data_IF_241550647050
#
_entry.id   IF_241550647050
#
_cell.length_a   1.000
_cell.length_b   1.000
_cell.length_c   1.000
_cell.angle_alpha   90.00
_cell.angle_beta   90.00
_cell.angle_gamma   90.00
#
_symmetry.space_group_name_H-M   'P 1'
#
loop_
_entity.id
_entity.type
_entity.pdbx_description
1 polymer ?
#
# COMPACT_ATOMS: atom_id res chain seq x y z
N UNK A 1 -2.86 -22.61 21.70
CA UNK A 1 -3.62 -21.34 21.06
C UNK A 1 -3.18 -20.41 21.12
N UNK A 2 -3.80 -19.25 20.39
CA UNK A 2 -2.59 -18.26 19.53
C UNK A 2 -3.53 -16.97 20.81
N UNK A 3 -4.29 -17.31 21.27
CA UNK A 3 -4.96 -16.09 22.66
C UNK A 3 -3.38 -16.10 23.77
N UNK A 4 -2.64 -16.91 23.94
CA UNK A 4 -1.47 -16.90 24.92
C UNK A 4 -1.05 -16.42 24.19
N UNK A 5 -0.18 -15.83 22.92
CA UNK A 5 0.47 -15.39 22.55
C UNK A 5 0.45 -13.86 21.58
N UNK A 6 1.39 -13.18 22.41
CA UNK A 6 0.81 -11.82 22.06
C UNK A 6 1.83 -10.63 21.25
N UNK A 7 1.46 -10.24 20.33
CA UNK A 7 1.74 -9.56 19.11
C UNK A 7 1.38 -7.88 19.24
N UNK A 8 2.55 -7.26 18.77
CA UNK A 8 2.40 -5.75 19.53
C UNK A 8 2.39 -5.08 18.15
N UNK A 9 1.46 -3.97 17.36
CA UNK A 9 1.88 -3.10 16.66
C UNK A 9 2.04 -1.96 16.44
N UNK A 10 3.17 -1.69 15.86
CA UNK A 10 3.50 -0.15 15.76
C UNK A 10 3.64 0.45 15.10
N UNK A 11 2.27 1.64 14.95
CA UNK A 11 1.49 2.76 14.05
C UNK A 11 -0.50 2.08 13.78
N UNK A 12 -0.73 2.87 13.96
CA UNK A 12 -2.34 2.75 13.61
C UNK A 12 -2.92 3.48 12.79
N UNK A 13 -2.14 3.80 11.06
CA UNK A 13 -2.44 3.93 10.21
C UNK A 13 -2.95 2.55 8.92
N UNK A 14 -3.53 2.81 7.99
CA UNK A 14 -4.04 1.46 7.23
C UNK A 14 -3.60 0.31 7.80
N UNK A 15 -2.06 0.00 7.37
CA UNK A 15 -1.17 -1.18 7.63
C UNK A 15 -1.55 -1.96 9.10
N UNK A 16 -1.26 -0.70 9.84
CA UNK A 16 -1.91 -1.27 11.17
C UNK A 16 -2.66 -1.68 11.56
N UNK A 17 -3.46 -0.93 11.42
CA UNK A 17 -4.76 -0.95 11.93
C UNK A 17 -5.50 -1.96 11.38
N UNK A 18 -5.65 -2.34 9.80
CA UNK A 18 -5.62 -3.77 9.12
C UNK A 18 -4.92 -5.24 10.01
N UNK A 19 -3.98 -5.25 9.80
CA UNK A 19 -2.69 -6.14 10.52
C UNK A 19 -3.07 -6.62 11.84
N UNK A 20 -3.38 -5.63 12.43
CA UNK A 20 -3.86 -5.98 14.01
C UNK A 20 -5.33 -6.24 13.94
N UNK A 21 -6.55 -6.20 13.17
CA UNK A 21 -7.65 -6.78 13.27
C UNK A 21 -7.28 -8.16 12.09
N UNK A 22 -6.53 -8.18 11.75
CA UNK A 22 -6.66 -9.41 11.00
C UNK A 22 -6.12 -10.86 12.07
N UNK A 23 -4.95 -10.60 12.74
CA UNK A 23 -4.82 -10.67 13.88
C UNK A 23 -6.13 -11.13 15.05
N UNK A 24 -6.06 -10.27 15.16
CA UNK A 24 -7.11 -10.76 16.18
C UNK A 24 -8.39 -11.49 16.24
N UNK A 25 -8.78 -11.87 14.57
CA UNK A 25 -9.43 -12.40 13.89
C UNK A 25 -8.77 -13.90 14.00
N UNK A 26 -7.45 -14.37 14.01
CA UNK A 26 -6.72 -14.94 13.87
C UNK A 26 -6.53 -15.51 15.38
N UNK A 27 -7.59 -14.63 16.42
CA UNK A 27 -7.60 -15.54 17.77
C UNK A 27 -6.09 -14.52 19.07
N UNK A 28 -5.47 -13.81 18.43
CA UNK A 28 -4.07 -13.51 19.16
C UNK A 28 -4.33 -12.35 20.08
N UNK A 29 -3.50 -12.28 20.84
CA UNK A 29 -3.67 -11.06 22.08
C UNK A 29 -2.93 -10.01 21.39
N UNK A 30 -3.49 -8.75 20.64
CA UNK A 30 -2.94 -8.01 20.48
C UNK A 30 -2.89 -6.65 20.62
N UNK A 31 -1.72 -5.80 20.91
CA UNK A 31 -1.71 -4.50 21.43
C UNK A 31 -0.90 -3.51 20.25
N UNK A 32 -1.46 -2.51 19.86
CA UNK A 32 -1.46 -1.37 19.03
C UNK A 32 -1.06 -0.05 19.85
N UNK A 33 0.42 -0.05 19.42
CA UNK A 33 1.21 1.39 20.39
C UNK A 33 0.97 2.25 18.96
N UNK A 34 0.41 3.38 19.31
CA UNK A 34 0.66 4.45 18.36
C UNK A 34 1.16 5.74 18.70
N UNK A 35 1.38 7.12 17.78
CA UNK A 35 1.56 7.94 17.81
C UNK A 35 0.70 8.87 16.69
N UNK A 36 -0.29 9.58 17.97
CA UNK A 36 -0.65 10.56 16.79
C UNK A 36 0.22 11.54 15.13
N UNK A 37 -0.50 11.40 14.34
CA UNK A 37 -0.16 11.90 13.29
C UNK A 37 0.38 13.84 13.43
N UNK A 38 1.41 14.03 13.51
CA UNK A 38 1.60 15.32 14.24
C UNK A 38 1.69 16.74 13.45
N UNK A 39 1.06 16.68 12.12
CA UNK A 39 0.22 17.05 10.84
C UNK A 39 -1.19 17.26 10.85
N UNK A 40 -1.89 17.98 9.81
CA UNK A 40 -2.94 17.72 8.84
C UNK A 40 -2.23 16.93 7.99
N UNK A 41 -2.93 16.09 6.65
CA UNK A 41 -2.45 15.86 5.59
C UNK A 41 -3.79 15.43 4.96
N UNK A 42 -4.06 15.52 3.56
CA UNK A 42 -5.06 15.13 2.68
C UNK A 42 -5.03 13.79 1.79
N UNK A 43 -4.96 12.69 1.21
CA UNK A 43 -5.12 12.10 0.87
C UNK A 43 -5.93 11.14 -0.29
N UNK A 44 -6.08 11.35 -1.52
CA UNK A 44 -6.96 10.83 -2.68
C UNK A 44 -7.25 9.07 -2.48
N UNK A 45 -8.38 8.80 -2.63
CA UNK A 45 -8.15 7.21 -2.45
C UNK A 45 -9.36 6.48 -3.44
N UNK A 46 -9.42 5.49 -4.11
CA UNK A 46 -10.27 5.01 -5.02
C UNK A 46 -11.17 4.11 -4.66
N UNK A 47 -12.15 3.87 -4.99
CA UNK A 47 -13.18 3.09 -4.84
C UNK A 47 -12.75 1.75 -4.39
N UNK A 48 -11.43 1.17 -5.10
CA UNK A 48 -10.91 -0.06 -4.78
C UNK A 48 -10.65 0.13 -3.37
N UNK A 49 -9.99 1.48 -2.99
CA UNK A 49 -9.48 1.71 -1.61
C UNK A 49 -10.57 1.39 -0.70
N UNK A 50 -11.94 2.01 -0.95
CA UNK A 50 -13.30 1.75 -0.16
C UNK A 50 -13.70 0.19 0.01
N UNK A 51 -13.69 -0.26 -1.21
CA UNK A 51 -14.01 -2.31 -1.10
C UNK A 51 -12.55 -2.52 -0.24
N UNK A 52 -11.40 -1.97 -0.14
CA UNK A 52 -10.50 -2.77 0.52
C UNK A 52 -10.37 -2.77 1.69
N UNK A 53 -10.78 -1.48 2.34
CA UNK A 53 -11.42 -1.13 3.94
C UNK A 53 -11.69 -1.80 4.47
N UNK A 54 -13.16 -2.00 3.84
CA UNK A 54 -14.53 -2.71 4.10
C UNK A 54 -14.09 -4.53 3.99
N UNK A 55 -13.41 -5.33 3.52
CA UNK A 55 -13.31 -6.17 3.53
C UNK A 55 -12.05 -6.36 4.81
N UNK A 56 -10.70 -5.64 4.60
CA UNK A 56 -10.05 -6.10 5.88
C UNK A 56 -10.59 -5.52 7.22
N UNK A 57 -12.04 -5.20 7.70
CA UNK A 57 -12.67 -4.98 8.68
C UNK A 57 -12.57 -3.50 9.16
N UNK A 58 -12.27 -2.31 7.90
CA UNK A 58 -11.85 -0.87 8.59
C UNK A 58 -13.29 -0.62 8.23
N UNK A 59 -14.39 -0.18 9.14
CA UNK A 59 -15.33 -0.50 8.00
C UNK A 59 -16.14 1.06 8.70
N UNK A 60 -15.58 1.61 9.91
CA UNK A 60 -15.83 2.99 10.28
C UNK A 60 -15.14 4.17 9.32
N UNK A 61 -13.95 3.61 9.45
CA UNK A 61 -12.79 4.59 8.31
C UNK A 61 -13.51 4.35 6.65
N UNK A 62 -13.95 3.45 6.44
CA UNK A 62 -14.57 3.07 5.24
C UNK A 62 -16.00 4.60 4.67
N UNK A 63 -16.75 4.44 6.05
CA UNK A 63 -17.87 5.73 5.81
C UNK A 63 -17.17 6.69 5.97
N UNK A 64 -16.07 7.32 5.83
CA UNK A 64 -15.94 8.83 5.32
C UNK A 64 -15.75 8.63 3.52
N UNK A 65 -15.53 7.64 2.65
CA UNK A 65 -15.42 7.95 1.56
C UNK A 65 -16.56 8.00 0.80
N UNK A 66 -17.23 9.36 0.98
CA UNK A 66 -18.84 9.05 0.89
C UNK A 66 -18.91 10.19 -0.85
N UNK A 67 -18.05 11.03 -0.50
CA UNK A 67 -18.36 12.12 -1.86
C UNK A 67 -17.25 12.13 -2.75
N UNK A 68 -17.13 11.86 -3.89
CA UNK A 68 -16.33 11.47 -4.85
C UNK A 68 -15.84 13.53 -5.68
N UNK A 69 -14.51 13.63 -5.35
CA UNK A 69 -13.72 14.94 -5.85
C UNK A 69 -13.87 14.03 -7.64
N UNK A 70 -14.08 15.42 -8.25
CA UNK A 70 -13.68 15.40 -9.84
C UNK A 70 -12.25 15.77 -10.09
N UNK A 71 -11.11 14.52 -10.45
CA UNK A 71 -10.05 14.78 -10.61
C UNK A 71 -9.61 14.82 -11.87
N UNK A 72 -9.02 16.23 -12.16
CA UNK A 72 -8.15 16.96 -13.35
C UNK A 72 -7.17 16.71 -13.29
N UNK A 73 -6.36 16.17 -14.42
CA UNK A 73 -5.11 16.07 -14.77
C UNK A 73 -4.30 16.86 -15.95
N UNK A 74 -3.78 17.85 -15.22
CA UNK A 74 -2.45 18.68 -16.26
C UNK A 74 -1.51 18.53 -16.69
N UNK A 75 -1.13 17.09 -17.53
CA UNK A 75 0.47 16.93 -17.98
C UNK A 75 0.76 16.50 -18.72
N UNK A 76 1.80 16.99 -19.22
CA UNK A 76 2.74 17.45 -20.42
C UNK A 76 1.53 17.88 -21.27
N UNK A 77 0.63 18.88 -21.44
CA UNK A 77 0.19 19.76 -21.90
C UNK A 77 -0.84 18.67 -22.76
N UNK A 78 -1.41 17.58 -22.03
CA UNK A 78 -2.31 17.36 -22.44
C UNK A 78 -3.34 17.31 -20.64
N UNK A 79 -4.88 18.26 -20.80
CA UNK A 79 -5.73 18.45 -19.71
C UNK A 79 -6.62 17.10 -20.07
N UNK A 80 -7.02 15.95 -19.17
CA UNK A 80 -7.89 15.00 -18.98
C UNK A 80 -8.92 15.17 -17.83
N UNK A 81 -10.01 15.08 -17.78
CA UNK A 81 -10.46 14.66 -17.01
C UNK A 81 -10.99 12.65 -16.91
N UNK A 82 -9.85 12.86 -15.73
CA UNK A 82 -9.59 11.46 -15.95
C UNK A 82 -9.93 10.55 -15.27
N UNK A 83 -10.86 11.11 -13.88
CA UNK A 83 -11.55 10.05 -13.15
C UNK A 83 -12.06 10.83 -11.37
N UNK A 84 -12.71 10.25 -10.54
CA UNK A 84 -13.26 10.41 -9.63
C UNK A 84 -12.18 10.01 -8.04
N UNK A 85 -11.62 10.72 -7.17
CA UNK A 85 -11.38 10.00 -6.02
C UNK A 85 -11.91 10.73 -4.69
N UNK A 86 -11.81 9.91 -3.41
CA UNK A 86 -12.39 10.32 -2.42
C UNK A 86 -11.35 10.92 -1.55
N UNK A 87 -11.26 11.83 -1.47
CA UNK A 87 -10.37 12.70 -0.66
C UNK A 87 -10.47 12.73 0.70
N UNK A 88 -9.47 12.63 1.48
CA UNK A 88 -9.55 12.20 3.07
C UNK A 88 -8.96 13.42 3.98
N UNK A 89 -9.29 13.54 4.76
CA UNK A 89 -8.82 14.39 5.88
C UNK A 89 -8.20 13.21 6.76
N UNK A 90 -6.71 13.00 6.94
CA UNK A 90 -5.86 11.84 7.78
C UNK A 90 -6.45 12.04 9.38
N UNK A 91 -6.32 13.38 9.86
CA UNK A 91 -6.40 13.42 11.37
C UNK A 91 -7.75 12.91 11.65
N UNK A 92 -8.62 12.67 10.58
CA UNK A 92 -10.34 12.12 11.29
C UNK A 92 -10.32 10.78 10.26
N UNK A 93 -9.64 10.27 9.52
CA UNK A 93 -9.55 9.17 9.27
C UNK A 93 -8.82 8.58 9.92
N UNK A 94 -7.40 8.70 10.41
CA UNK A 94 -6.86 7.50 11.30
C UNK A 94 -7.48 7.81 12.68
N UNK A 95 -8.59 8.54 12.79
CA UNK A 95 -9.63 8.18 14.61
C UNK A 95 -10.12 7.37 13.81
N UNK A 96 -11.30 7.12 12.80
CA UNK A 96 -11.79 6.44 12.56
C UNK A 96 -11.25 4.99 12.68
N UNK A 97 -10.39 4.80 12.06
CA UNK A 97 -9.40 3.50 11.89
C UNK A 97 -9.22 3.62 13.43
N UNK A 98 -8.61 3.88 14.41
CA UNK A 98 -8.57 3.94 16.10
C UNK A 98 -10.05 3.26 16.52
N UNK A 99 -10.90 3.85 16.06
CA UNK A 99 -12.42 3.11 16.26
C UNK A 99 -13.30 1.53 15.64
N UNK A 100 -12.24 1.47 14.74
CA UNK A 100 -12.56 0.26 13.78
C UNK A 100 -12.00 -0.51 15.15
N UNK A 101 -10.47 -0.39 15.53
CA UNK A 101 -9.46 -1.43 16.34
C UNK A 101 -10.72 -1.34 17.76
N UNK A 102 -10.95 -0.28 18.32
CA UNK A 102 -11.79 -0.55 19.60
C UNK A 102 -13.23 -1.49 19.26
N UNK A 103 -13.60 -1.41 18.22
CA UNK A 103 -14.77 -2.03 17.86
C UNK A 103 -14.60 -4.05 17.86
N UNK A 104 -13.20 -4.31 17.54
CA UNK A 104 -12.58 -5.05 17.82
C UNK A 104 -11.80 -5.75 18.82
N UNK A 105 -12.16 -4.96 20.21
CA UNK A 105 -11.38 -4.85 21.24
C UNK A 105 -10.11 -5.28 21.30
N UNK A 106 -9.27 -4.35 20.59
CA UNK A 106 -7.60 -4.66 20.39
C UNK A 106 -7.67 -3.23 21.51
N UNK A 107 -5.96 -4.02 22.36
CA UNK A 107 -5.57 -3.00 23.36
C UNK A 107 -5.11 -1.65 22.04
N UNK A 108 -5.55 -0.55 23.02
CA UNK A 108 -4.62 0.63 21.99
C UNK A 108 -3.69 1.28 23.32
N UNK A 109 -2.58 2.10 23.06
CA UNK A 109 -1.93 2.93 23.53
C UNK A 109 -1.43 3.85 22.73
N UNK A 110 -1.79 4.89 23.40
CA UNK A 110 -1.17 6.21 22.89
C UNK A 110 0.08 6.84 23.38
N UNK A 111 1.52 6.20 22.89
CA UNK A 111 2.57 6.43 23.10
C UNK A 111 3.43 6.58 21.69
N UNK A 112 4.75 7.39 22.30
CA UNK A 112 6.03 7.26 21.15
C UNK A 112 6.94 5.87 22.04
N UNK A 113 7.50 5.07 21.10
CA UNK A 113 8.23 4.28 20.80
C UNK A 113 9.63 4.66 20.15
N UNK A 114 10.33 4.14 21.55
CA UNK A 114 11.75 5.27 21.74
C UNK A 114 12.75 4.21 22.17
N UNK A 115 12.71 2.61 22.04
CA UNK A 115 13.73 1.93 21.97
C UNK A 115 13.35 0.96 20.34
N UNK A 116 14.22 0.13 19.87
CA UNK A 116 14.32 -0.52 19.67
C UNK A 116 14.17 -2.31 19.48
N UNK A 117 13.24 -2.68 18.77
CA UNK A 117 13.04 -4.22 19.35
C UNK A 117 14.45 -4.93 19.49
N UNK A 118 14.95 -5.40 21.10
CA UNK A 118 16.00 -5.98 21.27
C UNK A 118 15.92 -7.32 21.04
N UNK A 119 16.43 -7.80 19.62
CA UNK A 119 16.31 -9.61 19.19
C UNK A 119 17.08 -10.78 19.74
N UNK A 120 18.08 -9.98 20.60
CA UNK A 120 18.98 -10.82 21.33
C UNK A 120 18.40 -11.58 22.40
N UNK A 121 16.99 -11.08 22.90
CA UNK A 121 16.45 -11.69 23.88
C UNK A 121 15.53 -12.61 23.19
N UNK A 122 15.55 -13.65 24.10
CA UNK A 122 13.90 -14.72 23.15
C UNK A 122 12.81 -14.12 22.68
N UNK A 123 12.30 -13.14 23.41
CA UNK A 123 11.18 -12.46 22.81
C UNK A 123 11.45 -10.79 22.54
N UNK A 124 11.43 -9.97 21.67
CA UNK A 124 10.71 -9.10 21.28
C UNK A 124 10.84 -7.94 22.39
N UNK A 125 11.83 -6.97 23.04
CA UNK A 125 11.36 -6.37 24.01
C UNK A 125 11.24 -4.83 23.69
N UNK A 126 9.65 -4.04 23.78
CA UNK A 126 9.26 -2.47 23.20
C UNK A 126 9.66 -1.69 24.43
N UNK A 127 10.27 -0.63 23.94
CA UNK A 127 10.35 0.58 24.85
C UNK A 127 9.45 1.78 24.28
N UNK A 128 8.71 2.31 25.47
CA UNK A 128 7.68 3.30 24.78
C UNK A 128 7.56 4.21 25.64
N UNK A 129 6.94 5.41 25.52
CA UNK A 129 7.03 6.81 26.47
C UNK A 129 5.61 7.53 26.41
N UNK A 130 4.67 7.77 27.60
CA UNK A 130 3.94 8.10 27.78
C UNK A 130 4.55 9.54 28.93
N UNK A 131 3.60 10.68 28.41
CA UNK A 131 4.27 11.88 29.60
C UNK A 131 5.85 11.41 30.70
N UNK A 132 6.92 11.51 29.46
CA UNK A 132 8.13 11.16 30.15
C UNK A 132 8.45 10.40 30.67
N UNK A 133 7.44 9.40 30.76
CA UNK A 133 7.63 7.94 31.47
C UNK A 133 8.20 7.09 30.60
N UNK A 134 8.76 5.95 30.87
CA UNK A 134 9.29 4.53 30.33
C UNK A 134 8.15 3.70 30.90
N UNK A 135 8.23 3.00 29.93
CA UNK A 135 7.27 1.31 29.89
C UNK A 135 8.33 0.93 28.96
N UNK A 136 8.15 -0.43 29.25
CA UNK A 136 8.43 -1.65 28.13
C UNK A 136 7.61 -2.95 28.19
N UNK A 137 7.68 -3.40 27.12
CA UNK A 137 6.49 -4.74 27.23
C UNK A 137 7.22 -5.51 26.20
N UNK A 138 7.12 -7.12 25.99
CA UNK A 138 7.42 -8.25 25.66
C UNK A 138 6.19 -8.46 24.71
N UNK A 139 6.72 -9.25 23.52
CA UNK A 139 6.08 -10.27 22.53
C UNK A 139 6.32 -10.98 22.23
N UNK A 140 5.72 -11.65 21.43
CA UNK A 140 5.62 -13.10 20.83
C UNK A 140 6.64 -12.78 19.10
N UNK A 141 5.90 -11.41 18.79
CA UNK A 141 6.00 -10.48 17.45
C UNK A 141 6.16 -9.18 17.49
N UNK A 142 6.52 -8.76 16.52
CA UNK A 142 6.08 -7.25 16.39
C UNK A 142 5.85 -7.03 15.45
N UNK A 143 4.74 -5.70 14.59
CA UNK A 143 4.65 -6.06 13.67
C UNK A 143 5.33 -4.15 13.52
N UNK A 144 5.67 -3.74 12.51
CA UNK A 144 6.13 -2.14 12.85
C UNK A 144 5.76 -1.75 11.24
N UNK A 145 4.39 -0.82 11.71
CA UNK A 145 3.51 -0.03 10.39
C UNK A 145 3.31 1.38 10.95
N UNK A 146 4.79 2.05 11.49
CA UNK A 146 4.54 3.32 11.78
C UNK A 146 5.18 4.14 10.51
N UNK A 147 4.95 3.58 8.79
CA UNK A 147 5.05 4.13 7.73
C UNK A 147 6.49 4.68 7.59
N UNK A 148 6.65 5.73 7.03
CA UNK A 148 7.69 6.72 6.55
C UNK A 148 8.10 7.50 8.36
N UNK A 149 7.87 6.73 9.64
CA UNK A 149 8.41 7.39 10.99
C UNK A 149 8.89 6.17 11.52
N UNK A 150 9.10 5.15 10.67
CA UNK A 150 9.77 4.07 11.44
C UNK A 150 11.51 4.44 11.32
N UNK A 151 12.07 4.35 12.48
CA UNK A 151 13.62 4.70 12.59
C UNK A 151 14.81 4.33 11.96
N UNK A 152 14.69 2.98 10.98
CA UNK A 152 15.45 2.14 9.84
C UNK A 152 16.37 3.32 9.24
N UNK A 153 16.53 4.44 8.70
CA UNK A 153 17.00 5.44 8.22
C UNK A 153 17.93 4.82 6.52
N UNK A 154 18.76 4.02 7.35
CA UNK A 154 20.44 3.78 6.18
C UNK A 154 19.89 2.00 6.04
N UNK A 155 18.94 1.21 6.26
CA UNK A 155 18.28 0.35 5.82
C UNK A 155 17.73 0.07 4.41
N UNK A 156 17.05 1.29 4.01
CA UNK A 156 16.03 1.32 2.95
C UNK A 156 17.05 1.52 1.25
N UNK A 157 16.65 0.82 0.86
CA UNK A 157 17.45 0.98 -0.81
C UNK A 157 16.27 1.89 -1.02
N UNK A 158 16.54 3.14 -1.87
CA UNK A 158 15.31 4.17 -2.45
C UNK A 158 15.94 4.73 -3.52
N UNK A 159 14.86 5.31 -4.42
CA UNK A 159 14.96 5.87 -5.60
C UNK A 159 15.52 7.20 -5.49
N UNK A 160 15.26 8.04 -6.54
CA UNK A 160 15.44 9.74 -6.76
C UNK A 160 14.50 9.96 -5.51
N UNK A 161 15.44 11.45 -4.34
CA UNK A 161 14.94 11.45 -3.64
C UNK A 161 13.78 12.89 -4.06
N UNK A 162 12.44 12.72 -3.42
CA UNK A 162 11.65 13.57 -3.76
C UNK A 162 11.08 14.26 -2.30
N UNK A 163 10.42 15.17 -1.94
CA UNK A 163 10.19 15.84 -1.34
C UNK A 163 8.78 16.33 -1.36
N UNK A 164 7.74 16.31 -0.82
CA UNK A 164 6.59 17.13 -0.57
C UNK A 164 6.70 18.18 0.54
N UNK A 165 6.02 19.47 -0.32
CA UNK A 165 5.91 20.50 0.60
C UNK A 165 4.38 20.54 0.37
N UNK A 166 3.71 20.22 1.79
CA UNK A 166 2.39 20.10 1.79
C UNK A 166 1.39 21.56 2.91
N UNK A 167 0.67 22.19 2.43
CA UNK A 167 0.03 23.40 3.26
C UNK A 167 -1.51 23.53 3.10
N UNK A 168 -1.96 23.27 4.46
CA UNK A 168 -3.87 23.57 4.17
C UNK A 168 -3.57 24.77 4.41
N UNK A 169 -5.04 24.99 3.33
CA UNK A 169 -5.72 26.24 2.91
C UNK A 169 -7.15 26.23 3.43
N UNK A 170 -7.36 27.54 3.78
CA UNK A 170 -8.73 28.21 3.73
C UNK A 170 -9.15 28.34 2.69
N UNK A 171 -10.39 28.40 1.26
CA UNK A 171 -10.67 28.23 0.63
C UNK A 171 -12.03 29.06 0.23
N UNK A 172 -12.45 29.88 -0.22
CA UNK A 172 -13.82 30.89 0.10
C UNK A 172 -14.73 30.47 -1.04
N UNK A 173 -14.16 30.59 -2.68
CA UNK A 173 -14.80 30.74 -3.72
C UNK A 173 -15.15 29.43 -4.05
N UNK A 174 -15.08 28.20 -3.40
CA UNK A 174 -14.96 27.18 -3.98
C UNK A 174 -16.29 25.85 -2.83
N UNK A 175 -17.07 26.05 -4.26
CA UNK A 175 -18.20 25.40 -3.80
C UNK A 175 -18.18 23.35 -4.04
N UNK A 176 -17.49 23.28 -5.22
CA UNK A 176 -17.67 21.66 -5.37
C UNK A 176 -16.14 21.62 -4.83
N UNK A 177 -16.20 19.98 -4.57
CA UNK A 177 -15.46 18.63 -4.51
C UNK A 177 -14.28 19.09 -5.72
N UNK A 178 -12.95 19.20 -5.66
CA UNK A 178 -12.24 18.79 -7.00
C UNK A 178 -10.84 18.93 -6.10
N UNK A 179 -10.33 18.34 -7.07
CA UNK A 179 -8.80 17.96 -7.40
C UNK A 179 -8.08 18.09 -8.45
N UNK A 180 -6.56 18.62 -8.82
CA UNK A 180 -5.98 18.74 -9.93
C UNK A 180 -4.45 18.23 -9.81
N UNK A 181 -4.36 17.68 -10.56
CA UNK A 181 -2.71 17.10 -10.32
C UNK A 181 -1.55 18.19 -12.20
N UNK A 182 -0.71 18.47 -11.64
CA UNK A 182 -0.18 19.55 -12.65
C UNK A 182 1.07 19.10 -12.76
N UNK A 183 1.96 19.09 -13.48
CA UNK A 183 3.60 19.09 -13.79
C UNK A 183 3.94 20.06 -14.27
N UNK A 184 5.10 20.35 -13.63
CA UNK A 184 5.80 21.70 -13.78
C UNK A 184 7.19 21.64 -13.64
N UNK A 185 7.45 22.87 -14.17
CA UNK A 185 9.32 22.73 -14.44
C UNK A 185 10.34 22.12 -13.40
N UNK A 186 9.75 22.42 -11.98
CA UNK A 186 10.70 21.57 -11.12
C UNK A 186 9.92 20.73 -10.18
N UNK A 187 8.88 19.99 -10.79
CA UNK A 187 7.94 19.01 -9.71
C UNK A 187 6.56 18.80 -10.23
N UNK A 188 5.59 18.19 -9.53
CA UNK A 188 4.20 18.40 -10.11
C UNK A 188 3.68 18.58 -8.63
N UNK A 189 2.26 19.68 -8.79
CA UNK A 189 1.55 20.10 -7.73
C UNK A 189 0.20 19.12 -7.74
N UNK A 190 -0.29 18.59 -6.29
CA UNK A 190 -1.62 18.17 -6.47
C UNK A 190 -2.56 19.15 -5.48
N UNK A 191 -3.42 19.53 -6.00
CA UNK A 191 -4.40 20.31 -5.50
C UNK A 191 -5.93 19.88 -4.94
N UNK A 192 -6.41 19.91 -4.10
CA UNK A 192 -7.75 19.63 -3.59
C UNK A 192 -8.41 20.76 -2.90
N UNK A 193 -9.82 20.80 -2.86
CA UNK A 193 -10.59 21.22 -1.91
C UNK A 193 -11.83 19.91 -2.00
N UNK A 194 -12.21 19.99 -0.32
CA UNK A 194 -12.80 18.98 0.60
C UNK A 194 -14.32 19.11 0.88
N UNK A 195 -14.24 20.70 0.43
CA UNK A 195 -15.61 21.03 1.67
C UNK A 195 -15.61 22.25 2.27
N UNK A 196 -16.23 22.85 3.55
CA UNK A 196 -16.38 23.09 4.23
C UNK A 196 -15.25 24.25 4.41
N UNK A 197 -14.98 25.01 3.07
CA UNK A 197 -13.66 25.84 3.35
C UNK A 197 -12.16 25.81 3.04
N UNK A 198 -12.03 23.91 3.00
CA UNK A 198 -10.79 23.45 3.48
C UNK A 198 -9.97 22.98 2.12
N UNK A 199 -8.93 23.85 1.86
CA UNK A 199 -7.83 23.69 0.43
C UNK A 199 -6.96 22.60 1.32
N UNK A 200 -5.83 22.10 0.53
CA UNK A 200 -4.80 21.59 0.50
C UNK A 200 -4.23 21.74 -0.89
N UNK A 201 -2.39 22.14 -0.61
CA UNK A 201 -1.79 21.98 -1.86
C UNK A 201 -0.33 21.29 -1.15
N UNK A 202 -0.18 20.28 -2.31
CA UNK A 202 0.98 19.52 -2.45
C UNK A 202 1.99 19.78 -3.46
N UNK A 203 3.25 20.47 -3.27
CA UNK A 203 4.14 20.15 -4.10
C UNK A 203 5.53 19.24 -4.18
N UNK A 204 5.47 18.49 -5.01
CA UNK A 204 6.48 17.68 -5.01
C UNK A 204 8.07 17.68 -5.91
N UNK A 205 8.98 18.03 -5.57
CA UNK A 205 10.13 18.44 -6.03
C UNK A 205 11.05 17.85 -5.39
N UNK A 206 12.57 18.27 -5.80
CA UNK A 206 13.47 18.16 -5.71
C UNK A 206 14.43 17.72 -4.10
N UNK A 207 15.31 17.02 -3.56
CA UNK A 207 15.88 17.86 -2.02
C UNK A 207 16.43 18.66 -2.10
N UNK A 208 16.87 19.41 -3.05
CA UNK A 208 17.82 20.97 -3.62
C UNK A 208 16.35 21.88 -3.04
N UNK A 209 15.85 21.98 -3.85
CA UNK A 209 14.77 22.51 -4.22
C UNK A 209 13.60 22.81 -2.70
N UNK A 210 13.65 21.70 -2.21
CA UNK A 210 13.16 21.27 -0.66
C UNK A 210 13.70 22.28 0.33
N UNK A 211 14.92 21.80 0.62
CA UNK A 211 15.88 22.45 1.78
C UNK A 211 15.95 23.54 1.60
N UNK A 212 14.93 24.75 0.26
CA UNK A 212 15.69 26.16 0.04
C UNK A 212 14.11 26.42 0.97
N UNK A 213 13.02 26.01 0.92
CA UNK A 213 11.67 26.06 1.96
C UNK A 213 11.59 26.00 2.90
N UNK A 214 11.56 26.92 3.98
CA UNK A 214 11.16 26.86 5.51
C UNK A 214 9.73 27.13 5.46
N UNK A 215 9.42 27.90 4.93
CA UNK A 215 7.72 28.36 5.32
C UNK A 215 6.87 28.62 3.91
N UNK A 216 5.82 28.38 4.34
CA UNK A 216 4.83 28.85 2.84
C UNK A 216 5.00 29.92 2.03
N UNK A 217 5.85 31.36 2.15
CA UNK A 217 6.50 32.87 1.57
C UNK A 217 7.31 32.17 0.88
N UNK A 218 8.26 31.22 1.15
CA UNK A 218 9.22 30.57 0.31
C UNK A 218 8.83 29.77 -0.92
N UNK A 219 7.25 28.49 -0.53
CA UNK A 219 7.42 27.95 -1.55
C UNK A 219 6.22 28.83 -2.58
N UNK A 220 5.56 29.75 -1.94
CA UNK A 220 4.95 30.60 -2.89
C UNK A 220 5.59 31.21 -3.80
N UNK A 221 6.97 32.09 -3.81
CA UNK A 221 8.26 32.51 -4.61
C UNK A 221 8.21 31.58 -6.01
N UNK A 222 8.71 30.22 -5.47
CA UNK A 222 8.64 28.68 -6.30
C UNK A 222 7.61 28.43 -7.09
N UNK A 223 6.35 28.56 -6.51
CA UNK A 223 5.27 28.41 -7.30
C UNK A 223 4.92 29.56 -8.63
N UNK A 224 4.93 30.88 -8.26
CA UNK A 224 4.92 31.33 -9.20
C UNK A 224 5.65 31.21 -10.05
N UNK A 225 7.20 30.91 -10.03
CA UNK A 225 7.99 30.75 -11.09
C UNK A 225 7.34 29.86 -11.77
N UNK A 226 6.34 28.73 -11.82
CA UNK A 226 6.03 27.32 -12.39
C UNK A 226 5.20 27.68 -13.72
N UNK A 227 4.97 29.13 -13.47
CA UNK A 227 4.20 30.20 -15.02
C UNK A 227 2.50 29.06 -15.10
N UNK A 228 2.17 28.46 -13.91
CA UNK A 228 0.66 27.62 -14.10
C UNK A 228 -0.56 28.55 -13.10
N UNK A 229 -1.82 28.77 -13.53
CA UNK A 229 -2.45 28.80 -12.85
C UNK A 229 -2.90 27.99 -11.70
N UNK A 230 -2.81 28.26 -10.38
CA UNK A 230 -3.38 27.52 -9.63
C UNK A 230 -4.44 27.57 -8.76
N UNK A 231 -5.57 27.57 -8.89
CA UNK A 231 -6.89 27.72 -8.67
C UNK A 231 -7.07 27.94 -6.76
N UNK A 232 -6.40 26.85 -6.44
CA UNK A 232 -6.21 27.06 -4.73
C UNK A 232 -5.46 28.19 -4.37
N UNK A 233 -5.20 29.22 -5.20
CA UNK A 233 -3.66 30.40 -4.80
C UNK A 233 -4.74 31.52 -4.87
N UNK A 234 -5.94 31.61 -5.83
CA UNK A 234 -6.54 32.38 -6.52
C UNK A 234 -6.98 33.82 -5.27
N UNK A 235 -7.63 33.04 -4.27
CA UNK A 235 -8.08 33.68 -2.69
C UNK A 235 -8.14 32.37 -1.57
N UNK A 236 -6.71 32.75 -0.54
CA UNK A 236 -6.93 31.81 0.12
C UNK A 236 -6.08 32.41 1.50
N UNK A 237 -6.49 31.65 2.97
CA UNK A 237 -6.12 32.04 3.67
C UNK A 237 -4.95 30.91 4.36
N UNK A 238 -3.47 30.78 4.95
CA UNK A 238 -3.01 29.44 5.53
C UNK A 238 -3.43 29.19 6.58
N UNK A 239 -3.40 27.79 6.75
CA UNK A 239 -3.80 27.27 7.80
C UNK A 239 -2.25 26.22 8.34
N UNK A 240 -2.38 26.83 9.71
CA UNK A 240 -1.14 25.91 10.37
C UNK A 240 -0.09 26.28 9.56
N UNK A 241 1.38 25.58 9.80
CA UNK A 241 2.41 25.62 9.46
C UNK A 241 3.15 24.64 7.76
N UNK A 242 3.69 25.03 7.08
CA UNK A 242 3.95 23.92 5.82
C UNK A 242 4.67 23.07 6.77
N UNK A 243 4.45 21.38 6.41
CA UNK A 243 5.32 20.57 6.28
C UNK A 243 6.02 19.90 5.52
N UNK A 244 6.88 19.91 5.18
CA UNK A 244 7.79 18.78 4.79
C UNK A 244 8.20 17.33 4.74
N UNK A 245 7.94 16.50 3.92
CA UNK A 245 8.34 15.51 4.10
C UNK A 245 8.82 14.84 3.20
N UNK A 246 9.55 13.39 2.94
CA UNK A 246 9.85 12.65 2.32
C UNK A 246 8.99 11.27 1.54
N UNK A 247 8.64 11.74 -0.14
CA UNK A 247 7.74 11.33 -0.85
C UNK A 247 8.62 10.45 -1.67
N UNK A 248 9.72 9.69 -1.89
CA UNK A 248 10.74 8.78 -2.83
C UNK A 248 10.50 7.79 -2.34
N UNK A 249 10.21 6.92 -3.43
CA UNK A 249 10.28 5.67 -3.16
C UNK A 249 11.36 4.44 -2.82
N UNK A 250 11.04 3.81 -1.36
CA UNK A 250 12.20 3.31 -1.03
C UNK A 250 11.85 1.40 -0.48
N UNK A 251 12.20 0.62 -0.59
CA UNK A 251 11.95 -0.54 0.07
C UNK A 251 13.54 -0.98 1.33
N UNK A 252 12.63 -1.42 2.76
CA UNK A 252 13.13 -1.74 3.37
C UNK A 252 14.76 -2.92 3.18
N UNK A 253 15.94 -3.01 3.46
CA UNK A 253 17.05 -4.65 2.99
C UNK A 253 16.40 -5.97 3.54
N UNK A 254 15.95 -5.54 5.09
CA UNK A 254 15.39 -6.94 5.87
C UNK A 254 13.69 -6.29 5.74
N UNK A 255 12.73 -6.98 5.25
CA UNK A 255 11.76 -6.95 5.56
C UNK A 255 10.55 -7.70 6.66
N UNK A 256 10.93 -9.07 6.77
CA UNK A 256 10.20 -9.69 8.08
C UNK A 256 11.96 -10.64 8.89
N UNK A 257 11.69 -10.89 9.61
CA UNK A 257 12.00 -12.24 10.14
C UNK A 257 11.10 -12.80 11.58
N UNK A 258 11.64 -14.26 11.68
CA UNK A 258 11.01 -14.48 12.92
C UNK A 258 10.10 -14.15 13.94
N UNK A 259 10.84 -13.09 14.23
CA UNK A 259 10.41 -11.67 15.59
C UNK A 259 9.43 -10.66 15.08
N UNK A 260 9.71 -10.26 13.74
CA UNK A 260 9.35 -9.08 13.41
C UNK A 260 9.31 -8.96 11.85
N UNK A 261 7.99 -8.32 11.55
CA UNK A 261 7.86 -7.79 10.25
C UNK A 261 7.48 -6.23 10.11
N UNK A 262 7.99 -5.79 8.63
CA UNK A 262 7.13 -4.49 8.45
C UNK A 262 6.24 -4.41 7.68
N UNK A 263 5.21 -3.34 7.60
CA UNK A 263 4.06 -3.35 6.59
C UNK A 263 3.46 -2.42 6.40
N UNK A 264 3.07 -2.08 4.86
CA UNK A 264 3.25 -0.58 4.75
C UNK A 264 4.30 0.20 4.60
N UNK A 265 4.12 1.47 4.39
CA UNK A 265 5.52 2.13 4.32
C UNK A 265 6.64 2.04 5.43
N UNK A 266 6.34 1.38 6.20
CA UNK A 266 7.59 0.72 6.93
C UNK A 266 8.33 -0.44 6.23
N UNK A 267 7.63 -1.25 5.87
CA UNK A 267 8.37 -2.11 4.26
C UNK A 267 9.15 -1.20 2.69
N UNK A 268 7.55 -0.72 2.72
CA UNK A 268 8.42 0.08 1.13
C UNK A 268 7.21 1.03 0.63
N UNK A 269 8.04 1.99 0.33
CA UNK A 269 6.62 2.50 -0.15
C UNK A 269 7.21 3.41 -1.66
N UNK A 270 6.11 3.79 -2.59
CA UNK A 270 6.11 4.38 -3.63
C UNK A 270 6.40 5.95 -3.77
N UNK A 271 6.52 6.25 -5.12
CA UNK A 271 6.22 7.88 -4.87
C UNK A 271 4.41 8.01 -5.29
N UNK A 272 4.13 9.07 -4.40
CA UNK A 272 2.75 9.73 -4.41
C UNK A 272 1.95 10.24 -5.87
N UNK A 273 2.68 10.27 -6.82
CA UNK A 273 1.77 10.53 -8.00
C UNK A 273 1.08 9.10 -8.81
N UNK A 274 1.44 8.51 -8.06
CA UNK A 274 0.52 6.97 -8.43
C UNK A 274 -0.33 6.72 -7.69
N UNK A 275 -0.92 7.44 -6.51
CA UNK A 275 -1.98 7.41 -6.02
C UNK A 275 -2.22 6.02 -5.56
N UNK A 276 -0.90 5.18 -5.24
CA UNK A 276 -1.32 3.52 -5.05
C UNK A 276 -0.41 3.03 -3.19
N UNK A 277 -0.19 4.23 -2.45
CA UNK A 277 -0.06 3.61 -1.01
C UNK A 277 -0.95 3.19 -0.20
N UNK A 278 -1.99 3.68 -0.18
CA UNK A 278 -3.40 3.26 0.37
C UNK A 278 -2.94 1.47 0.23
N UNK A 279 -2.97 1.34 -1.35
CA UNK A 279 -3.85 0.12 -2.22
C UNK A 279 -2.07 -0.71 -1.23
N UNK A 280 -1.47 -0.41 -1.29
CA UNK A 280 -0.04 -0.87 -1.19
C UNK A 280 0.36 -1.33 0.30
N UNK A 281 -0.37 -0.55 1.09
CA UNK A 281 -0.45 -1.19 2.50
C UNK A 281 -1.93 -1.86 2.95
N UNK A 282 -2.73 -2.15 2.30
CA UNK A 282 -3.65 -3.04 2.41
C UNK A 282 -3.02 -4.13 1.72
N UNK A 283 -2.51 -4.38 0.64
CA UNK A 283 -1.50 -5.32 0.10
C UNK A 283 -0.89 -6.42 1.07
N UNK A 284 -0.28 -5.59 1.39
CA UNK A 284 0.68 -6.21 2.90
C UNK A 284 -0.08 -6.65 3.84
N UNK A 285 -1.08 -6.02 4.40
CA UNK A 285 -1.65 -6.27 5.68
C UNK A 285 -2.35 -7.15 5.54
N UNK A 286 -3.15 -7.80 4.39
CA UNK A 286 -3.94 -8.53 4.00
C UNK A 286 -3.74 -9.62 4.58
N UNK A 287 -2.35 -10.07 4.37
CA UNK A 287 -1.65 -10.95 4.28
C UNK A 287 -0.88 -11.63 5.84
N UNK A 288 -0.46 -10.17 6.20
CA UNK A 288 0.34 -10.13 7.23
C UNK A 288 -0.28 -10.98 8.14
N UNK A 289 -1.12 -11.16 8.88
CA UNK A 289 -1.94 -11.96 9.65
C UNK A 289 -1.82 -13.42 9.41
N UNK A 290 -2.06 -13.90 8.26
CA UNK A 290 -1.53 -15.76 8.14
C UNK A 290 0.33 -15.93 7.88
N UNK A 291 0.92 -14.48 7.44
CA UNK A 291 2.30 -14.89 7.90
C UNK A 291 2.75 -15.30 8.93
N UNK A 292 2.41 -14.27 9.92
CA UNK A 292 2.47 -14.55 11.47
C UNK A 292 2.15 -15.15 11.76
N UNK A 293 1.09 -16.10 11.64
CA UNK A 293 0.23 -17.14 12.40
C UNK A 293 0.95 -18.55 12.06
N UNK A 294 1.71 -18.53 10.46
CA UNK A 294 2.46 -19.88 10.20
C UNK A 294 4.09 -19.49 10.86
N UNK A 295 4.64 -18.13 11.02
CA UNK A 295 5.44 -18.10 11.99
C UNK A 295 5.64 -18.43 13.28
N UNK A 296 4.53 -18.68 13.92
CA UNK A 296 4.19 -18.46 15.24
C UNK A 296 4.26 -19.81 15.69
N UNK A 297 3.02 -20.81 14.85
CA UNK A 297 2.87 -22.19 15.22
C UNK A 297 3.16 -23.21 14.23
N UNK A 298 3.88 -23.45 13.12
CA UNK A 298 4.62 -24.13 12.10
C UNK A 298 6.11 -24.45 12.15
N UNK A 299 6.40 -25.48 11.53
CA UNK A 299 8.02 -25.85 11.50
C UNK A 299 8.35 -24.72 11.38
N UNK A 300 9.82 -24.92 11.22
CA UNK A 300 11.20 -24.01 10.48
C UNK A 300 10.95 -23.98 9.02
N UNK A 301 10.73 -25.03 8.48
CA UNK A 301 10.57 -25.24 6.45
C UNK A 301 9.14 -24.27 6.26
N UNK A 302 8.36 -24.56 7.03
CA UNK A 302 6.53 -23.32 6.79
C UNK A 302 7.14 -22.13 7.53
N UNK A 303 7.58 -21.83 8.39
CA UNK A 303 7.88 -20.52 8.10
C UNK A 303 9.16 -19.71 7.27
N UNK A 304 10.37 -20.71 6.97
CA UNK A 304 11.00 -20.08 5.78
C UNK A 304 9.99 -19.78 4.52
N UNK A 305 8.99 -20.70 3.96
CA UNK A 305 7.93 -20.18 3.40
C UNK A 305 7.46 -19.04 3.18
N UNK A 306 6.54 -18.93 4.40
CA UNK A 306 5.68 -17.52 4.84
C UNK A 306 6.66 -16.41 4.86
N UNK A 307 7.61 -16.42 5.11
CA UNK A 307 9.27 -15.91 5.07
C UNK A 307 9.04 -15.30 3.64
N UNK A 308 9.42 -16.23 2.80
CA UNK A 308 9.95 -16.14 1.32
C UNK A 308 8.51 -15.28 0.46
N UNK A 309 7.51 -15.86 0.68
CA UNK A 309 6.14 -15.72 0.52
C UNK A 309 6.28 -14.08 0.58
N UNK A 310 6.20 -13.34 1.71
CA UNK A 310 5.26 -12.30 2.21
C UNK A 310 6.46 -11.26 1.52
N UNK A 311 8.13 -11.19 1.57
CA UNK A 311 9.06 -11.00 0.76
C UNK A 311 9.12 -10.83 -0.67
N UNK A 312 8.73 -11.82 -1.06
CA UNK A 312 8.83 -11.53 -3.00
C UNK A 312 7.62 -10.47 -3.13
N UNK A 313 6.49 -10.96 -2.37
CA UNK A 313 4.66 -10.00 -2.38
C UNK A 313 5.39 -8.44 -2.45
N UNK A 314 6.04 -8.16 -1.14
CA UNK A 314 6.53 -6.90 -1.18
C UNK A 314 7.24 -6.34 -1.84
N UNK A 315 8.54 -7.50 -2.87
CA UNK A 315 9.48 -6.46 -3.64
C UNK A 315 8.72 -6.99 -5.31
N UNK A 316 7.81 -7.50 -5.13
CA UNK A 316 6.81 -7.41 -6.83
C UNK A 316 6.18 -6.15 -6.70
N UNK A 317 5.55 -5.79 -6.40
CA UNK A 317 4.53 -4.94 -5.79
C UNK A 317 5.20 -3.35 -5.89
N UNK A 318 7.06 -3.22 -5.16
CA UNK A 318 7.52 -2.38 -5.14
C UNK A 318 7.80 -2.31 -6.54
N UNK A 319 8.91 -2.99 -7.40
CA UNK A 319 8.93 -3.13 -8.65
C UNK A 319 7.89 -2.55 -9.09
N UNK A 320 6.58 -3.67 -9.18
CA UNK A 320 5.54 -3.08 -10.44
C UNK A 320 5.54 -1.44 -10.41
N UNK A 321 4.59 -1.36 -9.27
CA UNK A 321 4.84 0.42 -8.88
C UNK A 321 5.30 1.53 -9.11
N UNK A 322 6.73 0.69 -9.25
CA UNK A 322 7.96 1.97 -9.31
C UNK A 322 8.49 2.26 -11.00
N UNK A 323 8.01 0.68 -11.40
CA UNK A 323 7.56 0.92 -13.19
C UNK A 323 6.71 1.97 -13.89
N UNK A 324 5.65 1.73 -12.87
CA UNK A 324 4.57 2.41 -13.54
C UNK A 324 4.77 3.79 -12.82
N UNK A 325 5.51 4.38 -12.38
CA UNK A 325 6.11 5.82 -11.62
C UNK A 325 6.94 6.18 -12.65
N UNK A 326 7.63 5.61 -12.96
CA UNK A 326 8.51 6.04 -14.37
C UNK A 326 8.04 5.65 -15.86
N UNK A 327 6.99 5.18 -16.23
CA UNK A 327 6.18 5.61 -16.92
C UNK A 327 5.32 6.66 -17.17
N UNK A 328 4.51 7.22 -15.86
CA UNK A 328 3.86 8.49 -15.76
C UNK A 328 5.41 9.83 -16.01
N UNK A 329 6.57 9.08 -15.49
CA UNK A 329 7.22 11.08 -15.65
C UNK A 329 7.73 10.86 -16.81
N UNK A 330 7.49 9.64 -17.87
CA UNK A 330 8.41 9.77 -19.14
C UNK A 330 7.28 10.52 -19.97
N UNK A 331 6.15 10.56 -19.56
CA UNK A 331 4.77 10.84 -20.62
C UNK A 331 5.13 12.60 -20.49
N UNK A 332 5.79 13.17 -19.61
CA UNK A 332 6.33 14.36 -19.94
C UNK A 332 7.66 14.93 -20.32
N UNK A 333 7.27 15.66 -21.51
CA UNK A 333 8.67 15.62 -22.14
C UNK A 333 9.20 17.04 -22.50
N UNK A 334 8.03 18.05 -21.70
CA UNK A 334 8.49 19.41 -21.90
C UNK A 334 9.55 20.24 -20.72
N UNK A 335 10.26 19.22 -19.98
CA UNK A 335 11.02 19.72 -18.83
C UNK A 335 12.37 18.80 -18.78
N UNK A 336 13.31 19.58 -19.31
CA UNK A 336 15.03 18.47 -18.59
C UNK A 336 15.58 18.98 -17.46
N UNK A 337 14.90 19.32 -16.31
CA UNK A 337 15.69 19.78 -15.09
C UNK A 337 16.02 17.98 -14.79
N UNK A 338 16.81 18.49 -13.62
CA UNK A 338 17.24 17.20 -12.69
C UNK A 338 15.71 16.94 -11.67
N UNK A 339 15.11 17.12 -11.98
CA UNK A 339 14.02 16.28 -10.84
C UNK A 339 13.21 15.24 -12.25
N UNK A 340 13.13 15.23 -13.25
CA UNK A 340 12.56 14.79 -13.91
C UNK A 340 13.65 13.79 -14.82
N UNK A 341 14.77 14.22 -15.43
CA UNK A 341 15.60 13.50 -15.58
C UNK A 341 16.03 12.24 -14.61
N UNK A 342 15.93 12.66 -13.38
CA UNK A 342 16.57 11.18 -12.30
C UNK A 342 14.91 10.51 -12.11
N UNK A 343 13.95 11.19 -12.52
CA UNK A 343 12.60 9.99 -12.26
C UNK A 343 11.93 9.39 -13.96
N UNK A 344 12.92 9.41 -14.74
CA UNK A 344 12.86 9.18 -15.84
C UNK A 344 13.46 8.13 -16.44
N UNK A 345 15.09 7.75 -15.20
CA UNK A 345 15.80 7.03 -15.63
C UNK A 345 15.59 6.06 -14.94
N UNK A 346 14.70 6.00 -13.45
CA UNK A 346 14.36 5.16 -12.43
C UNK A 346 13.16 4.68 -12.67
N UNK A 347 12.76 3.15 -12.00
CA UNK A 347 14.13 2.40 -11.78
C UNK A 347 14.67 1.83 -13.35
N UNK A 348 15.94 1.05 -13.18
CA UNK A 348 16.65 0.73 -14.52
C UNK A 348 16.05 -0.52 -14.65
N UNK A 349 15.94 -0.63 -15.66
CA UNK A 349 15.10 -1.59 -16.39
C UNK A 349 16.01 -3.22 -15.96
N UNK A 350 15.12 -3.87 -15.26
CA UNK A 350 15.88 -5.83 -14.99
C UNK A 350 15.75 -6.16 -16.31
N UNK A 351 17.00 -6.92 -16.65
CA UNK A 351 16.60 -8.07 -17.82
C UNK A 351 16.28 -9.18 -16.82
N UNK A 352 14.82 -9.14 -16.76
CA UNK A 352 14.06 -10.67 -16.65
C UNK A 352 14.24 -11.47 -18.18
N UNK A 353 14.63 -12.58 -17.61
CA UNK A 353 14.58 -13.77 -18.72
C UNK A 353 12.89 -13.96 -18.72
N UNK A 354 12.33 -13.67 -19.39
CA UNK A 354 10.69 -14.20 -19.78
C UNK A 354 10.87 -15.66 -19.87
N UNK A 355 10.21 -15.85 -18.69
CA UNK A 355 9.79 -17.44 -18.39
C UNK A 355 8.15 -17.36 -19.72
N UNK A 356 8.12 -18.80 -20.24
CA UNK A 356 6.84 -19.17 -20.48
C UNK A 356 5.42 -19.19 -19.68
N UNK A 357 4.74 -18.42 -19.91
CA UNK A 357 3.31 -18.97 -19.39
C UNK A 357 2.55 -19.07 -20.58
N UNK A 358 0.98 -19.87 -19.73
CA UNK A 358 1.38 -20.16 -18.38
C UNK A 358 2.12 -21.35 -18.12
N UNK A 359 2.36 -22.11 -16.68
CA UNK A 359 3.57 -23.18 -16.50
C UNK A 359 2.89 -23.30 -15.23
N UNK A 360 2.75 -24.17 -14.21
CA UNK A 360 3.04 -25.14 -13.26
C UNK A 360 4.14 -24.69 -12.55
N UNK A 361 4.43 -24.08 -11.23
CA UNK A 361 5.71 -24.26 -10.19
C UNK A 361 4.63 -24.42 -8.77
N UNK A 362 5.75 -24.79 -8.05
CA UNK A 362 5.15 -24.58 -6.43
C UNK A 362 5.79 -23.30 -5.95
N UNK A 363 4.54 -22.87 -5.46
CA UNK A 363 4.73 -21.46 -4.56
C UNK A 363 3.87 -21.55 -3.35
N UNK A 364 4.03 -20.40 -2.84
CA UNK A 364 3.03 -20.39 -1.15
C UNK A 364 1.33 -19.64 -1.85
N UNK A 365 0.65 -20.38 -1.01
CA UNK A 365 -0.28 -19.97 -1.06
C UNK A 365 -0.87 -20.13 0.35
N UNK A 366 -2.06 -19.07 0.46
CA UNK A 366 -2.68 -19.16 1.66
C UNK A 366 -3.83 -19.71 1.64
N UNK A 367 -3.88 -20.89 2.86
CA UNK A 367 -4.73 -21.66 3.07
C UNK A 367 -4.98 -22.32 4.45
N UNK A 368 -6.83 -22.09 4.97
CA UNK A 368 -6.89 -22.58 6.16
C UNK A 368 -6.49 -21.32 7.20
N UNK A 369 -6.04 -20.02 7.27
CA UNK A 369 -5.09 -19.39 7.60
C UNK A 369 -3.74 -19.36 8.03
N UNK A 370 -3.01 -19.95 7.37
CA UNK A 370 -1.34 -20.44 7.21
C UNK A 370 -1.37 -20.16 5.75
N UNK A 371 -0.26 -19.97 5.59
CA UNK A 371 0.98 -20.02 3.97
C UNK A 371 1.40 -21.64 4.20
N UNK A 372 1.30 -22.15 3.07
CA UNK A 372 1.66 -23.33 2.71
C UNK A 372 2.23 -23.20 1.22
N UNK A 373 3.36 -24.05 1.23
CA UNK A 373 3.91 -24.49 -0.47
C UNK A 373 2.63 -25.50 -0.83
N UNK A 374 2.26 -24.88 -2.33
CA UNK A 374 1.07 -26.02 -2.91
C UNK A 374 1.85 -25.62 -4.41
N UNK A 375 1.38 -26.37 -5.84
CA UNK A 375 1.33 -25.98 -7.03
C UNK A 375 0.27 -25.27 -6.76
N UNK A 376 0.98 -24.51 -8.35
CA UNK A 376 -0.13 -23.05 -8.50
C UNK A 376 0.24 -23.12 -10.24
N UNK A 377 -0.90 -22.51 -10.48
CA UNK A 377 -0.43 -22.33 -12.25
C UNK A 377 -0.04 -20.31 -12.46
N UNK A 378 1.13 -20.52 -12.77
CA UNK A 378 1.57 -18.66 -12.86
C UNK A 378 0.82 -18.56 -14.54
N UNK A 379 0.16 -17.43 -14.69
CA UNK A 379 -0.13 -16.57 -15.68
C UNK A 379 0.37 -15.31 -15.95
N UNK A 380 -0.25 -14.82 -16.66
CA UNK A 380 0.31 -13.11 -17.23
C UNK A 380 -0.38 -12.63 -16.50
N UNK A 381 -1.77 -12.36 -15.80
CA UNK A 381 -2.19 -12.03 -14.73
C UNK A 381 -2.17 -12.50 -13.96
N UNK A 382 -1.37 -13.28 -13.39
CA UNK A 382 -1.48 -14.47 -11.93
C UNK A 382 0.41 -14.41 -11.74
N UNK A 383 1.10 -13.36 -11.98
CA UNK A 383 2.29 -13.55 -11.81
C UNK A 383 3.11 -14.55 -10.48
N UNK A 384 2.10 -14.82 -9.27
CA UNK A 384 2.33 -15.47 -7.70
C UNK A 384 1.68 -17.10 -8.10
N UNK A 385 0.92 -16.84 -9.34
CA UNK A 385 0.25 -18.16 -9.21
C UNK A 385 -0.92 -18.10 -8.75
N UNK A 386 -2.24 -18.78 -9.62
CA UNK A 386 -3.37 -18.99 -8.75
C UNK A 386 -3.32 -20.25 -8.61
N UNK A 387 -4.11 -20.60 -7.54
CA UNK A 387 -4.40 -22.56 -6.95
C UNK A 387 -5.87 -22.27 -7.21
N UNK A 388 -6.83 -20.98 -6.81
CA UNK A 388 -8.69 -21.00 -6.75
C UNK A 388 -8.82 -20.46 -7.24
N UNK A 389 -9.95 -20.73 -7.64
CA UNK A 389 -10.59 -19.70 -8.71
C UNK A 389 -12.12 -19.62 -7.98
N UNK A 390 -12.23 -18.77 -7.46
CA UNK A 390 -13.53 -18.68 -6.05
C UNK A 390 -13.08 -19.03 -5.16
N UNK A 391 -13.95 -20.45 -4.74
CA UNK A 391 -13.61 -21.59 -3.69
C UNK A 391 -13.12 -22.91 -4.47
N UNK A 392 -12.54 -22.98 -5.82
CA UNK A 392 -12.32 -23.92 -7.05
C UNK A 392 -11.13 -24.00 -7.10
N UNK A 393 -10.56 -25.19 -7.03
CA UNK A 393 -9.11 -26.02 -6.48
C UNK A 393 -8.96 -26.04 -8.23
N UNK A 394 -8.10 -25.52 -8.65
CA UNK A 394 -7.78 -25.29 -10.64
C UNK A 394 -6.51 -25.94 -10.89
N UNK A 395 -5.68 -26.51 -10.13
CA UNK A 395 -4.58 -27.20 -10.76
C UNK A 395 -4.57 -28.56 -11.37
N UNK A 396 -5.20 -29.67 -11.20
CA UNK A 396 -5.53 -30.60 -11.97
C UNK A 396 -6.25 -30.37 -13.14
N UNK A 397 -6.97 -29.15 -13.13
CA UNK A 397 -7.93 -28.56 -14.56
C UNK A 397 -6.10 -28.08 -15.50
N UNK A 398 -5.86 -26.87 -14.96
CA UNK A 398 -4.69 -26.29 -15.69
C UNK A 398 -3.67 -27.72 -16.13
N UNK A 399 -3.40 -28.39 -14.93
CA UNK A 399 -2.46 -29.79 -15.50
C UNK A 399 -2.81 -29.89 -16.80
N UNK A 400 -3.70 -30.78 -16.83
CA UNK A 400 -4.12 -31.34 -18.16
C UNK A 400 -4.44 -30.92 -19.20
N UNK A 401 -4.87 -29.43 -18.76
CA UNK A 401 -5.07 -28.32 -20.27
C UNK A 401 -3.59 -27.86 -21.13
N UNK A 402 -2.77 -28.17 -19.86
CA UNK A 402 -1.27 -27.62 -20.38
C UNK A 402 -0.53 -29.12 -20.61
N UNK A 403 -0.94 -30.16 -21.37
CA UNK A 403 -0.81 -30.91 -21.41
C UNK A 403 -1.53 -31.77 -22.73
N UNK A 404 -2.34 -31.35 -23.23
CA UNK A 404 -3.54 -31.74 -23.89
C UNK A 404 -3.77 -30.51 -24.92
N UNK A 405 -4.17 -31.49 -25.88
CA UNK A 405 -4.89 -29.94 -27.11
C UNK A 405 -6.82 -29.60 -26.50
N UNK A 406 -6.66 -28.62 -27.28
CA UNK A 406 -8.07 -27.87 -26.72
C UNK A 406 -8.95 -28.71 -26.87
N UNK A 407 -9.46 -29.87 -27.65
CA UNK A 407 -10.42 -30.23 -27.68
C UNK A 407 -10.32 -31.20 -26.54
N UNK A 408 -9.50 -32.18 -26.04
CA UNK A 408 -9.21 -33.09 -24.88
C UNK A 408 -9.59 -32.11 -23.90
N UNK A 409 -8.99 -30.92 -23.79
CA UNK A 409 -8.68 -30.10 -22.33
C UNK A 409 -10.57 -29.88 -22.19
N UNK A 410 -11.39 -29.30 -23.39
CA UNK A 410 -12.55 -29.06 -23.32
C UNK A 410 -13.34 -30.17 -22.98
N UNK A 411 -13.43 -30.95 -23.34
CA UNK A 411 -14.13 -32.24 -22.47
C UNK A 411 -13.98 -32.33 -21.44
N UNK A 412 -12.33 -32.46 -21.31
CA UNK A 412 -12.16 -32.46 -19.96
C UNK A 412 -12.94 -31.38 -18.56
N UNK A 413 -12.80 -30.06 -18.76
CA UNK A 413 -13.31 -29.14 -18.75
C UNK A 413 -14.83 -29.41 -17.98
N UNK A 414 -15.66 -29.94 -18.70
CA UNK A 414 -17.15 -30.41 -18.45
C UNK A 414 -17.13 -31.24 -17.83
N UNK A 415 -16.37 -32.60 -17.42
CA UNK A 415 -15.85 -33.07 -16.84
C UNK A 415 -15.46 -33.07 -15.36
N UNK A 416 -14.84 -31.87 -15.48
CA UNK A 416 -14.28 -31.50 -13.97
C UNK A 416 -15.44 -30.55 -12.64
N UNK A 417 -16.02 -29.21 -13.67
CA UNK A 417 -17.36 -29.22 -13.63
C UNK A 417 -18.05 -30.06 -13.20
N UNK A 418 -18.78 -30.99 -13.87
CA UNK A 418 -19.60 -31.44 -13.43
C UNK A 418 -19.26 -32.31 -12.17
N UNK A 419 -17.95 -33.11 -12.22
CA UNK A 419 -17.94 -33.85 -11.04
C UNK A 419 -17.44 -33.02 -9.56
N UNK A 420 -17.25 -31.62 -9.77
CA UNK A 420 -17.30 -30.85 -8.45
C UNK A 420 -18.19 -29.68 -8.37
N UNK A 421 -19.74 -30.58 -9.18
CA UNK A 421 -20.74 -29.54 -9.01
C UNK A 421 -20.79 -28.01 -8.86
N UNK A 422 -19.75 -27.67 -9.92
CA UNK A 422 -19.56 -26.61 -10.06
C UNK A 422 -21.00 -25.98 -11.14
N UNK A 423 -21.26 -24.75 -10.54
CA UNK A 423 -22.75 -23.63 -10.96
C UNK A 423 -22.30 -23.47 -12.09
N UNK A 424 -23.05 -23.37 -13.54
CA UNK A 424 -23.39 -23.12 -14.36
C UNK A 424 -22.38 -21.82 -14.54
N UNK A 425 -22.77 -20.54 -14.13
CA UNK A 425 -22.54 -19.28 -14.15
C UNK A 425 -20.82 -19.34 -14.09
N UNK A 426 -20.72 -19.85 -12.27
CA UNK A 426 -19.41 -20.31 -12.30
C UNK A 426 -18.43 -20.89 -13.02
N UNK A 427 -18.96 -21.85 -13.76
CA UNK A 427 -18.54 -22.61 -14.89
C UNK A 427 -17.91 -21.81 -16.10
N UNK A 428 -18.70 -21.38 -16.38
CA UNK A 428 -18.80 -19.92 -17.59
C UNK A 428 -17.58 -19.39 -17.39
N UNK A 429 -17.70 -18.34 -16.14
CA UNK A 429 -16.50 -17.60 -15.79
C UNK A 429 -15.08 -18.21 -16.00
N UNK A 430 -15.53 -19.39 -15.39
CA UNK A 430 -13.97 -20.10 -15.18
C UNK A 430 -13.20 -20.59 -16.27
N UNK A 431 -14.06 -21.16 -17.64
CA UNK A 431 -13.53 -21.38 -18.65
C UNK A 431 -13.16 -19.90 -19.80
N UNK A 432 -14.24 -19.11 -19.20
CA UNK A 432 -13.03 -17.48 -20.01
C UNK A 432 -12.24 -16.92 -19.30
N UNK A 433 -12.00 -17.80 -17.96
CA UNK A 433 -10.66 -17.08 -17.10
C UNK A 433 -9.88 -18.14 -18.03
N UNK A 434 -9.67 -19.63 -18.09
CA UNK A 434 -8.50 -20.18 -18.38
C UNK A 434 -8.59 -20.11 -19.87
N UNK A 435 -9.29 -19.48 -20.63
CA UNK A 435 -9.14 -18.66 -22.32
C UNK A 435 -8.57 -17.84 -22.53
N UNK A 436 -8.62 -17.03 -21.53
CA UNK A 436 -7.72 -15.33 -21.09
C UNK A 436 -6.50 -15.89 -20.84
N UNK A 437 -5.99 -16.39 -19.90
CA UNK A 437 -4.90 -16.73 -19.19
C UNK A 437 -4.14 -17.86 -20.00
N UNK A 438 -5.12 -18.34 -21.28
CA UNK A 438 -3.73 -19.24 -22.02
C UNK A 438 -4.00 -20.92 -21.64
N UNK A 439 -4.74 -20.67 -20.52
CA UNK A 439 -4.38 -22.40 -20.03
C UNK A 439 -5.69 -23.29 -20.86
N UNK A 440 -6.61 -22.90 -21.48
CA UNK A 440 -7.76 -23.49 -22.25
C UNK A 440 -6.82 -23.27 -23.73
N UNK A 441 -6.24 -23.64 -24.44
CA UNK A 441 -6.24 -23.26 -25.54
C UNK A 441 -6.47 -24.13 -26.68
#
# INVERSE_FOLDING_TARGET
MNSNKKIVVLGAGIAGSSTAIGLKKLGFDVTVIYKKRPFTAYEGFSQKTKEGLISLGCVKASKLLVEQSLRNSNWASKTHKVNYEFVVNRSIFDKSLLEDLKEYQIKIIEAKVIGSVDYLDKKPKIVYKIDEKKYDLTADFVVDARGRFTPFKDEYICGPKSFSLLQELELEDINENQTSIDSVKDGWIWQAYVGNKRGYIQFSCDEELANKVNCFDDMLKILQEQNIELWSLNNYKVVGKLVKRDSFCKIHKKIINNKMMLVGDSASSIDPLSGNGAFQAMSMSSIAPFVINTILNKSEIEQKVAIDFYKSRVEFIFDKFTKVGKEFYLLENRFDTIFWQKRQTWPQDKNELEKKVPRIEKKAVVKDGFVNESEVVITKDNPFGACYFGNIEIIDLAKYCLENNFEKSLDYFDIFCKERNVPLQVGNSLKNWCIKEEILV
#
